data_IF_012520049021
#
_entry.id   IF_012520049021
#
_cell.length_a   1.000
_cell.length_b   1.000
_cell.length_c   1.000
_cell.angle_alpha   90.00
_cell.angle_beta   90.00
_cell.angle_gamma   90.00
#
_symmetry.space_group_name_H-M   'P 1'
#
loop_
_entity.id
_entity.type
_entity.pdbx_description
1 polymer ?
#
# COMPACT_ATOMS: atom_id res chain seq x y z
N UNK A 1 4.73 26.06 -14.69
CA UNK A 1 3.25 25.43 -14.48
C UNK A 1 2.95 25.32 -13.33
N UNK A 2 4.17 23.80 -12.45
CA UNK A 2 3.58 24.05 -11.23
C UNK A 2 4.12 24.94 -10.13
N UNK A 3 4.97 25.92 -10.61
CA UNK A 3 5.37 27.13 -9.84
C UNK A 3 4.43 28.10 -10.19
N UNK A 4 3.55 28.26 -11.15
CA UNK A 4 2.41 29.08 -11.21
C UNK A 4 1.50 28.86 -10.60
N UNK A 5 0.97 27.04 -10.52
CA UNK A 5 -0.13 26.87 -9.66
C UNK A 5 0.14 26.73 -8.01
N UNK A 6 1.43 26.74 -7.45
CA UNK A 6 1.73 26.90 -6.32
C UNK A 6 1.85 28.36 -6.20
N UNK A 7 2.05 29.33 -7.22
CA UNK A 7 1.89 30.84 -6.95
C UNK A 7 0.51 31.33 -6.80
N UNK A 8 -0.56 30.26 -7.26
CA UNK A 8 -2.11 30.93 -7.47
C UNK A 8 -2.44 30.30 -6.41
N UNK A 9 -2.16 28.93 -5.40
CA UNK A 9 -2.37 28.95 -4.43
C UNK A 9 -2.47 29.48 -3.50
N UNK A 10 -0.89 30.01 -3.31
CA UNK A 10 -0.79 31.26 -2.30
C UNK A 10 -1.26 32.49 -2.18
N UNK A 11 -1.36 33.16 -3.39
CA UNK A 11 -2.26 34.24 -3.71
C UNK A 11 -3.99 34.13 -3.23
N UNK A 12 -4.36 32.77 -3.67
CA UNK A 12 -5.79 32.49 -3.43
C UNK A 12 -6.24 32.19 -2.22
N UNK A 13 -5.34 31.95 -1.32
CA UNK A 13 -5.12 31.86 0.10
C UNK A 13 -5.31 33.08 0.96
N UNK A 14 -4.52 34.47 0.87
CA UNK A 14 -4.93 35.59 1.02
C UNK A 14 -6.08 36.06 1.01
N UNK A 15 -7.10 35.26 -0.26
CA UNK A 15 -8.26 35.93 -0.01
C UNK A 15 -9.13 35.42 0.42
N UNK A 16 -8.97 34.43 0.77
CA UNK A 16 -10.06 33.24 1.72
C UNK A 16 -9.87 33.89 3.44
N UNK A 17 -10.77 33.61 4.29
CA UNK A 17 -11.10 32.90 5.51
C UNK A 17 -10.33 31.98 6.05
N UNK A 18 -9.95 31.93 6.98
CA UNK A 18 -8.65 30.97 7.84
C UNK A 18 -9.50 30.23 7.99
N UNK A 19 -11.08 30.30 8.36
CA UNK A 19 -11.88 29.18 8.49
C UNK A 19 -12.99 28.58 7.48
N UNK A 20 -12.20 29.08 6.31
CA UNK A 20 -12.42 28.07 5.18
C UNK A 20 -12.12 27.13 5.21
N UNK A 21 -13.23 25.92 4.67
CA UNK A 21 -12.64 24.75 4.02
C UNK A 21 -11.72 24.62 3.12
N UNK A 22 -11.77 25.27 2.13
CA UNK A 22 -10.66 25.54 1.26
C UNK A 22 -9.46 26.25 1.54
N UNK A 23 -9.59 26.94 2.44
CA UNK A 23 -8.38 27.35 2.96
C UNK A 23 -7.71 26.69 3.71
N UNK A 24 -7.89 25.33 3.87
CA UNK A 24 -7.63 24.37 4.92
C UNK A 24 -6.94 23.33 3.70
N UNK A 25 -8.02 23.06 2.67
CA UNK A 25 -7.78 22.08 1.71
C UNK A 25 -6.37 23.14 0.97
N UNK A 26 -6.30 24.35 1.10
CA UNK A 26 -4.64 25.05 0.10
C UNK A 26 -3.87 24.74 1.19
N UNK A 27 -3.95 25.50 1.73
CA UNK A 27 -3.13 24.68 3.50
C UNK A 27 -2.47 23.63 3.33
N UNK A 28 -3.03 22.53 3.45
CA UNK A 28 -2.88 20.67 3.58
C UNK A 28 -1.84 20.72 2.01
N UNK A 29 -2.57 21.17 0.72
CA UNK A 29 -1.86 20.80 -0.39
C UNK A 29 -0.51 21.50 -0.34
N UNK A 30 -0.23 22.51 0.56
CA UNK A 30 0.98 23.58 0.47
C UNK A 30 2.12 22.89 1.34
N UNK A 31 1.39 22.13 2.51
CA UNK A 31 2.29 21.35 3.91
C UNK A 31 2.93 20.38 2.66
N UNK A 32 2.27 19.87 2.12
CA UNK A 32 2.71 19.16 1.32
C UNK A 32 3.54 18.82 -0.04
N UNK A 33 3.89 20.11 -0.54
CA UNK A 33 4.42 20.46 -1.85
C UNK A 33 5.51 20.05 -2.11
N UNK A 34 6.54 19.80 -0.87
CA UNK A 34 7.98 19.12 -1.51
C UNK A 34 7.52 17.78 -1.62
N UNK A 35 6.52 17.10 -1.42
CA UNK A 35 6.10 15.67 -1.49
C UNK A 35 5.66 15.40 -2.63
N UNK A 36 5.07 16.36 -3.07
CA UNK A 36 3.74 16.66 -4.28
C UNK A 36 4.72 16.39 -5.41
N UNK A 37 5.96 17.63 -5.18
CA UNK A 37 6.64 17.32 -6.65
C UNK A 37 7.99 16.41 -6.43
N UNK A 38 7.75 15.55 -6.23
CA UNK A 38 9.11 13.78 -5.68
C UNK A 38 8.65 13.36 -6.85
N UNK A 39 7.74 13.11 -7.58
CA UNK A 39 7.80 12.46 -9.38
C UNK A 39 8.35 12.92 -10.34
N UNK A 40 8.78 14.65 -9.97
CA UNK A 40 9.85 15.53 -11.05
C UNK A 40 10.78 15.35 -11.01
N UNK A 41 11.22 15.03 -10.15
CA UNK A 41 12.55 14.69 -9.20
C UNK A 41 13.23 13.14 -10.14
N UNK A 42 12.09 12.31 -9.87
CA UNK A 42 12.34 10.85 -10.05
C UNK A 42 11.10 10.17 -11.00
N UNK A 43 11.52 10.06 -12.16
CA UNK A 43 10.45 9.43 -13.05
C UNK A 43 9.78 8.35 -12.68
N UNK A 44 10.64 7.12 -11.72
CA UNK A 44 10.28 6.09 -11.38
C UNK A 44 8.90 6.27 -10.18
N UNK A 45 8.54 7.82 -10.02
CA UNK A 45 7.73 8.04 -8.54
C UNK A 45 6.45 8.38 -9.89
N UNK A 46 5.19 7.77 -9.26
CA UNK A 46 3.81 7.92 -10.35
C UNK A 46 3.53 9.53 -9.55
N UNK A 47 2.58 9.95 -10.24
CA UNK A 47 2.26 11.13 -9.79
C UNK A 47 0.65 11.22 -8.54
N UNK A 48 0.63 10.21 -8.72
CA UNK A 48 -0.57 10.30 -7.95
C UNK A 48 -0.07 8.51 -7.18
N UNK A 49 -1.07 8.25 -5.90
CA UNK A 49 -0.94 7.35 -5.18
C UNK A 49 -2.13 6.15 -5.54
N UNK A 50 -2.68 5.98 -6.28
CA UNK A 50 -4.07 5.48 -6.99
C UNK A 50 -3.67 3.79 -6.95
N UNK A 51 -2.63 3.37 -7.23
CA UNK A 51 -2.25 2.44 -7.36
C UNK A 51 -2.09 1.58 -5.74
N UNK A 52 -1.52 1.99 -5.19
CA UNK A 52 -1.23 2.35 -3.74
C UNK A 52 -2.79 2.31 -3.31
N UNK A 53 -3.74 2.88 -3.51
CA UNK A 53 -5.13 2.94 -2.93
C UNK A 53 -6.07 1.68 -2.77
N UNK A 54 -6.09 1.47 -4.62
CA UNK A 54 -6.61 0.43 -5.01
C UNK A 54 -6.09 -1.09 -4.56
N UNK A 55 -4.74 -1.24 -4.61
CA UNK A 55 -4.08 -2.13 -3.54
C UNK A 55 -4.73 -2.25 -2.08
N UNK A 56 -5.07 -1.18 -1.42
CA UNK A 56 -5.45 -1.58 0.13
C UNK A 56 -7.11 -1.45 0.54
N UNK A 57 -7.78 -1.15 -0.97
CA UNK A 57 -8.86 -1.22 -0.98
C UNK A 57 -9.44 -2.58 -0.59
N UNK A 58 -9.11 -3.58 -0.86
CA UNK A 58 -9.67 -5.00 -0.07
C UNK A 58 -9.63 -5.08 1.13
N UNK A 59 -8.46 -4.46 2.05
CA UNK A 59 -7.83 -4.14 3.69
C UNK A 59 -9.01 -3.30 3.91
N UNK A 60 -9.39 -1.80 3.42
CA UNK A 60 -10.26 -1.12 3.81
C UNK A 60 -11.55 -1.77 4.08
N UNK A 61 -12.01 -2.34 2.76
CA UNK A 61 -13.16 -3.16 3.00
C UNK A 61 -13.49 -4.00 4.13
N UNK A 62 -12.75 -5.13 3.95
CA UNK A 62 -12.14 -6.14 4.68
C UNK A 62 -12.31 -5.76 6.34
N UNK A 63 -11.87 -4.62 7.07
CA UNK A 63 -11.49 -4.47 8.47
C UNK A 63 -13.05 -4.36 9.04
N UNK A 64 -14.36 -4.06 8.22
CA UNK A 64 -15.39 -4.13 8.72
C UNK A 64 -16.17 -5.62 8.85
N UNK A 65 -15.84 -5.94 8.02
CA UNK A 65 -16.10 -8.09 8.13
C UNK A 65 -14.59 -8.63 9.42
N UNK A 66 -13.85 -7.97 10.05
CA UNK A 66 -12.87 -8.26 10.54
C UNK A 66 -13.45 -9.13 12.15
N UNK A 67 -14.41 -9.85 11.98
CA UNK A 67 -15.13 -10.74 13.83
C UNK A 67 -13.86 -10.99 14.64
N UNK A 68 -12.70 -10.43 14.10
CA UNK A 68 -11.56 -11.38 15.24
C UNK A 68 -10.74 -10.23 15.27
N UNK A 69 -10.44 -9.48 14.40
CA UNK A 69 -9.20 -8.25 14.69
C UNK A 69 -9.76 -7.11 15.54
N UNK A 70 -9.49 -7.68 16.45
CA UNK A 70 -10.07 -6.64 17.93
C UNK A 70 -8.88 -6.24 18.45
N UNK A 71 -7.59 -6.60 18.19
CA UNK A 71 -6.30 -6.28 19.31
C UNK A 71 -5.45 -5.96 18.23
N UNK A 72 -4.10 -4.49 18.49
CA UNK A 72 -3.01 -4.59 17.66
C UNK A 72 -2.28 -5.57 16.92
N UNK A 73 -2.08 -6.50 17.90
CA UNK A 73 -1.77 -7.64 17.58
C UNK A 73 -2.25 -8.43 16.38
N UNK A 74 -3.15 -8.57 16.63
CA UNK A 74 -4.42 -9.00 15.18
C UNK A 74 -4.26 -7.96 13.98
N UNK A 75 -4.22 -6.67 14.10
CA UNK A 75 -3.61 -6.14 12.95
C UNK A 75 -2.44 -6.28 12.35
N UNK A 76 -1.60 -6.19 13.16
CA UNK A 76 0.07 -6.83 12.43
C UNK A 76 -0.20 -7.73 12.18
N UNK A 77 -1.02 -9.30 12.54
CA UNK A 77 -0.51 -10.49 11.81
C UNK A 77 -1.58 -10.26 10.64
N UNK A 78 -2.78 -9.77 10.16
CA UNK A 78 -3.49 -9.36 9.29
C UNK A 78 -2.72 -8.28 8.59
N UNK A 79 -1.80 -7.17 8.98
CA UNK A 79 -1.08 -6.80 8.19
C UNK A 79 0.17 -7.71 6.99
N UNK A 80 0.71 -8.32 8.28
CA UNK A 80 2.26 -9.33 7.54
C UNK A 80 0.84 -10.33 6.70
N UNK A 81 0.39 -11.02 6.99
CA UNK A 81 -0.68 -11.84 5.62
C UNK A 81 -0.98 -11.03 4.38
N UNK A 82 -1.62 -9.70 4.09
CA UNK A 82 -2.19 -9.02 3.80
C UNK A 82 -0.51 -8.38 2.76
N UNK A 83 0.48 -8.62 3.21
CA UNK A 83 1.64 -8.22 2.15
C UNK A 83 2.16 -9.26 1.74
N UNK A 84 2.51 -10.54 2.28
CA UNK A 84 2.93 -11.86 1.73
C UNK A 84 1.71 -11.92 0.46
N UNK A 85 0.12 -11.66 0.67
CA UNK A 85 -0.82 -11.73 -0.71
C UNK A 85 -0.38 -11.12 -1.84
N UNK A 86 -0.09 -9.76 -1.24
CA UNK A 86 0.38 -9.16 -2.34
C UNK A 86 1.55 -9.18 -2.59
N UNK A 87 2.70 -9.43 -2.22
CA UNK A 87 4.13 -10.39 -2.71
C UNK A 87 3.64 -11.28 -4.08
N UNK A 88 2.97 -12.08 -3.59
CA UNK A 88 2.43 -13.41 -4.08
C UNK A 88 1.67 -12.55 -5.79
N UNK A 89 0.22 -11.97 -5.63
CA UNK A 89 -0.03 -11.13 -6.83
C UNK A 89 0.64 -10.04 -7.69
N UNK A 90 1.81 -9.92 -7.08
CA UNK A 90 2.72 -8.95 -7.97
C UNK A 90 3.93 -9.92 -8.22
N UNK A 91 4.26 -11.03 -7.69
CA UNK A 91 5.28 -12.26 -8.61
C UNK A 91 4.37 -12.50 -9.70
N UNK A 92 3.53 -12.86 -9.99
CA UNK A 92 2.36 -13.65 -10.87
C UNK A 92 1.96 -15.04 -10.21
N UNK A 93 1.80 -15.30 -8.90
CA UNK A 93 2.08 -16.29 -8.43
C UNK A 93 0.51 -16.02 -8.09
N UNK A 94 -0.13 -17.40 -7.81
CA UNK A 94 -1.14 -18.16 -7.07
C UNK A 94 -1.01 -17.79 -5.93
N UNK A 95 -1.92 -16.62 -4.78
CA UNK A 95 -1.55 -16.72 -3.28
C UNK A 95 -2.23 -18.23 -2.73
N UNK A 96 -3.18 -18.54 -2.98
CA UNK A 96 -4.07 -19.70 -2.66
C UNK A 96 -3.31 -20.38 -2.85
N UNK A 97 -2.57 -20.97 -3.76
CA UNK A 97 -1.75 -22.18 -4.40
C UNK A 97 -0.58 -22.04 -3.39
N UNK A 98 0.02 -21.31 -3.19
CA UNK A 98 1.27 -20.14 -2.46
C UNK A 98 0.73 -21.06 -1.05
N UNK A 99 -0.33 -20.24 -0.30
CA UNK A 99 -0.54 -20.40 1.32
C UNK A 99 -0.94 -21.93 1.18
N UNK A 100 -1.41 -22.47 0.68
CA UNK A 100 -1.42 -23.96 0.60
C UNK A 100 -0.20 -24.62 1.07
N UNK A 101 0.53 -24.33 -0.20
CA UNK A 101 1.96 -24.76 -0.22
C UNK A 101 2.78 -24.44 0.90
N UNK A 102 2.63 -23.60 1.48
CA UNK A 102 3.53 -22.94 2.89
C UNK A 102 3.00 -23.60 4.25
N UNK A 103 1.41 -23.25 4.24
CA UNK A 103 0.78 -24.55 5.59
C UNK A 103 1.27 -26.02 4.94
N UNK A 104 0.99 -26.22 4.02
CA UNK A 104 1.05 -28.08 4.35
C UNK A 104 2.66 -28.32 4.40
N UNK A 105 3.49 -27.41 4.70
CA UNK A 105 4.82 -27.98 4.68
C UNK A 105 5.72 -27.70 5.45
N UNK A 106 5.25 -25.89 6.64
CA UNK A 106 6.10 -25.08 7.34
C UNK A 106 6.33 -25.88 8.10
N UNK A 107 5.36 -26.78 9.04
CA UNK A 107 5.47 -27.66 10.04
C UNK A 107 6.83 -28.07 10.62
N UNK A 108 7.06 -28.82 9.04
CA UNK A 108 8.62 -30.33 8.89
C UNK A 108 9.13 -29.43 8.19
N UNK A 109 9.33 -27.90 8.05
CA UNK A 109 10.68 -27.04 6.92
C UNK A 109 11.78 -26.09 8.32
N UNK A 110 13.08 -26.90 7.68
CA UNK A 110 13.80 -25.91 8.61
C UNK A 110 13.43 -24.81 8.97
N UNK A 111 13.65 -24.54 10.19
CA UNK A 111 13.38 -23.18 10.34
C UNK A 111 14.63 -21.40 9.77
N UNK A 112 15.62 -22.30 9.77
CA UNK A 112 16.71 -21.81 9.28
C UNK A 112 16.73 -21.65 7.66
N UNK A 113 15.93 -21.64 7.03
CA UNK A 113 15.73 -21.69 5.48
C UNK A 113 13.59 -21.53 4.95
N UNK A 114 13.44 -20.72 5.91
CA UNK A 114 11.99 -19.98 5.79
C UNK A 114 11.85 -18.92 4.35
N UNK A 115 13.26 -18.73 3.88
CA UNK A 115 13.15 -17.74 2.53
C UNK A 115 13.21 -18.78 1.27
N UNK A 116 13.05 -20.24 1.64
CA UNK A 116 12.45 -21.32 0.37
C UNK A 116 10.76 -21.03 0.19
N UNK A 117 10.34 -20.61 1.13
CA UNK A 117 8.88 -20.10 0.97
C UNK A 117 8.73 -19.22 0.39
N UNK A 118 9.19 -18.26 0.16
CA UNK A 118 9.20 -16.78 -0.96
C UNK A 118 8.46 -17.13 -2.13
N UNK A 119 7.74 -16.00 -2.91
CA UNK A 119 6.81 -16.63 -3.56
C UNK A 119 7.26 -17.14 -4.73
N UNK A 120 9.10 -16.46 -5.17
CA UNK A 120 9.67 -16.54 -6.53
C UNK A 120 10.24 -17.76 -6.63
N UNK A 121 10.56 -18.90 -5.56
CA UNK A 121 10.87 -19.56 -4.99
C UNK A 121 10.48 -21.27 -5.27
N UNK A 122 8.67 -20.72 -4.66
CA UNK A 122 7.50 -21.53 -4.94
C UNK A 122 7.42 -21.71 -6.35
N UNK A 123 7.20 -20.97 -6.75
CA UNK A 123 6.56 -20.54 -8.46
C UNK A 123 6.34 -21.64 -9.04
N UNK A 124 8.25 -22.43 -9.45
CA UNK A 124 8.12 -23.17 -10.07
C UNK A 124 7.31 -24.71 -9.54
N UNK A 125 7.21 -24.74 -8.72
CA UNK A 125 6.42 -26.11 -7.35
C UNK A 125 5.01 -25.86 -7.36
N UNK A 126 4.29 -24.74 -8.14
CA UNK A 126 2.97 -24.60 -7.46
C UNK A 126 2.45 -24.97 -8.65
N UNK A 127 1.11 -25.40 -8.57
CA UNK A 127 0.25 -25.67 -9.75
C UNK A 127 -0.05 -24.38 -11.07
N UNK A 128 -0.13 -24.49 -11.99
CA UNK A 128 -0.78 -23.25 -12.61
C UNK A 128 -2.18 -23.11 -12.58
N UNK A 129 -2.33 -22.01 -12.64
CA UNK A 129 -3.51 -21.48 -12.20
C UNK A 129 -4.57 -21.63 -13.12
#
# INVERSE_FOLDING_TARGET
MLDDFSSWLRATLEKLSRKSETAAAIQYALNLWPALLRYCDNGIIEIDNSAAERALRGVAIGRRNYLFAGADSGGERAAAVYSLIGTDKLGGVNPEAWLRHVLANVADHPVNRVDDFLPWNCAAQLPSA
#
